data_IF_595494608577
#
_entry.id   IF_595494608577
#
_cell.length_a   1.000
_cell.length_b   1.000
_cell.length_c   1.000
_cell.angle_alpha   90.00
_cell.angle_beta   90.00
_cell.angle_gamma   90.00
#
_symmetry.space_group_name_H-M   'P 1'
#
loop_
_entity.id
_entity.type
_entity.pdbx_description
1 polymer ?
#
# COMPACT_ATOMS: atom_id res chain seq x y z
N UNK A 1 4.83 -63.92 13.68
CA UNK A 1 5.95 -63.07 12.95
C UNK A 1 5.92 -62.04 13.11
N UNK A 2 6.43 -61.34 14.04
CA UNK A 2 6.49 -59.00 13.99
C UNK A 2 7.34 -58.66 12.62
N UNK A 3 6.52 -58.27 12.62
CA UNK A 3 6.90 -56.73 11.43
C UNK A 3 6.64 -55.78 11.58
N UNK A 4 6.91 -55.15 13.32
CA UNK A 4 6.67 -53.56 13.02
C UNK A 4 6.27 -51.98 11.93
N UNK A 5 5.44 -51.97 13.27
CA UNK A 5 5.15 -50.49 13.20
C UNK A 5 5.90 -49.48 12.22
N UNK A 6 5.40 -48.34 11.68
CA UNK A 6 6.84 -47.46 11.42
C UNK A 6 5.26 -46.23 11.84
N UNK A 7 5.34 -45.63 12.76
CA UNK A 7 4.84 -44.82 13.03
C UNK A 7 5.38 -43.39 12.34
N UNK A 8 4.93 -42.47 11.31
CA UNK A 8 5.67 -41.45 10.80
C UNK A 8 5.68 -40.33 11.75
N UNK A 9 6.83 -39.83 11.93
CA UNK A 9 6.66 -38.62 13.25
C UNK A 9 6.36 -37.12 12.22
N UNK A 10 5.00 -36.62 13.01
CA UNK A 10 4.67 -35.72 12.17
C UNK A 10 5.79 -34.12 12.27
N UNK A 11 6.40 -33.59 11.58
CA UNK A 11 7.05 -32.91 11.65
C UNK A 11 6.84 -31.29 12.23
N UNK A 12 6.10 -31.45 13.35
CA UNK A 12 6.19 -30.39 14.31
C UNK A 12 7.07 -29.77 15.13
N UNK A 13 8.50 -29.72 14.70
CA UNK A 13 9.40 -28.70 15.48
C UNK A 13 8.99 -27.34 15.90
N UNK A 14 7.96 -27.68 16.75
CA UNK A 14 7.93 -26.21 18.04
C UNK A 14 9.06 -26.00 18.28
N UNK A 15 10.37 -24.76 17.86
CA UNK A 15 10.73 -24.17 18.22
C UNK A 15 10.57 -22.74 18.72
N UNK A 16 9.78 -23.23 19.97
CA UNK A 16 9.58 -21.93 20.76
C UNK A 16 10.37 -21.84 21.88
N UNK A 17 11.40 -21.16 20.86
CA UNK A 17 13.05 -20.53 22.05
C UNK A 17 11.83 -19.60 23.13
N UNK A 18 11.93 -20.17 24.06
CA UNK A 18 11.70 -19.04 25.57
C UNK A 18 13.47 -18.39 25.48
N UNK A 19 13.13 -17.15 24.45
CA UNK A 19 14.26 -15.75 24.37
C UNK A 19 13.71 -14.62 24.98
N UNK A 20 13.86 -14.53 26.12
CA UNK A 20 14.10 -13.09 26.72
C UNK A 20 13.10 -11.77 26.40
N UNK A 21 12.36 -11.72 27.11
CA UNK A 21 12.12 -10.20 27.17
C UNK A 21 13.28 -9.24 27.66
N UNK A 22 13.74 -8.01 26.98
CA UNK A 22 14.55 -7.22 27.25
C UNK A 22 16.00 -6.46 26.29
N UNK A 23 15.46 -6.92 25.13
CA UNK A 23 16.48 -6.43 23.95
C UNK A 23 15.57 -6.37 22.66
N UNK A 24 15.26 -4.58 22.29
CA UNK A 24 14.67 -4.55 21.06
C UNK A 24 16.29 -5.01 19.68
N UNK A 25 16.65 -5.69 19.51
CA UNK A 25 17.37 -5.97 18.75
C UNK A 25 16.88 -5.08 17.42
N UNK A 26 17.50 -4.03 17.22
CA UNK A 26 16.90 -3.12 15.50
C UNK A 26 17.24 -4.35 14.71
N UNK A 27 16.41 -5.27 14.17
CA UNK A 27 16.42 -5.56 13.05
C UNK A 27 16.56 -4.94 12.03
N UNK A 28 16.89 -5.05 11.54
CA UNK A 28 17.33 -4.84 9.65
C UNK A 28 16.23 -4.64 9.37
N UNK A 29 15.72 -3.08 8.62
CA UNK A 29 14.32 -2.92 8.07
C UNK A 29 14.95 -3.81 6.37
N UNK A 30 13.93 -4.90 6.70
CA UNK A 30 14.05 -5.67 5.31
C UNK A 30 13.71 -4.95 4.11
N UNK A 31 14.85 -4.87 3.06
CA UNK A 31 14.60 -4.15 1.75
C UNK A 31 14.27 -4.75 0.80
N UNK A 32 13.33 -4.30 -0.03
CA UNK A 32 12.71 -5.23 -1.04
C UNK A 32 12.64 -5.41 -2.35
N UNK A 33 13.00 -5.56 -3.20
CA UNK A 33 14.06 -6.42 -4.47
C UNK A 33 13.49 -5.06 -5.53
N UNK A 34 14.47 -4.41 -6.42
CA UNK A 34 14.06 -3.41 -7.10
C UNK A 34 12.70 -4.34 -7.81
N UNK A 35 11.39 -3.14 -8.32
CA UNK A 35 10.38 -3.95 -9.03
C UNK A 35 8.98 -4.24 -8.32
N UNK A 36 9.55 -5.00 -6.77
CA UNK A 36 8.37 -5.40 -5.79
C UNK A 36 8.10 -4.57 -5.40
N UNK A 37 7.89 -3.13 -5.16
CA UNK A 37 6.83 -1.99 -4.53
C UNK A 37 6.35 -1.73 -6.00
N UNK A 38 7.23 -1.56 -6.86
CA UNK A 38 6.48 -0.79 -8.32
C UNK A 38 5.28 -1.86 -8.90
N UNK A 39 5.38 -3.15 -8.68
CA UNK A 39 4.48 -3.81 -9.25
C UNK A 39 3.25 -3.86 -8.68
N UNK A 40 3.64 -3.72 -6.72
CA UNK A 40 2.30 -3.50 -5.66
C UNK A 40 1.67 -2.32 -6.14
N UNK A 41 2.32 -1.61 -6.87
CA UNK A 41 2.08 -0.39 -6.23
C UNK A 41 1.12 -0.16 -8.06
N UNK A 42 1.13 -0.73 -8.80
CA UNK A 42 0.60 -0.73 -10.12
C UNK A 42 -0.79 -1.74 -9.86
N UNK A 43 -0.81 -2.51 -9.55
CA UNK A 43 -1.68 -3.66 -8.89
C UNK A 43 -2.53 -2.75 -7.86
N UNK A 44 -2.50 -2.40 -6.96
CA UNK A 44 -3.26 -0.99 -6.16
C UNK A 44 -3.66 -0.03 -7.00
N UNK A 45 -3.39 0.37 -7.97
CA UNK A 45 -3.70 1.43 -8.84
C UNK A 45 -4.37 0.97 -9.45
N UNK A 46 -4.46 0.23 -10.48
CA UNK A 46 -5.24 -0.21 -11.59
C UNK A 46 -6.59 -1.53 -10.76
N UNK A 47 -6.69 -1.45 -9.66
CA UNK A 47 -7.60 -1.95 -8.90
C UNK A 47 -9.14 -0.77 -8.37
N UNK A 48 -8.27 0.53 -8.34
CA UNK A 48 -9.12 1.18 -7.34
C UNK A 48 -9.05 2.61 -8.64
N UNK A 49 -10.06 3.22 -8.13
CA UNK A 49 -10.46 4.69 -9.13
C UNK A 49 -10.57 5.64 -8.16
N UNK A 50 -9.11 5.93 -7.39
CA UNK A 50 -9.07 7.02 -6.38
C UNK A 50 -8.63 7.93 -7.37
N UNK A 51 -8.71 9.56 -7.32
CA UNK A 51 -8.04 10.09 -8.26
C UNK A 51 -6.15 10.22 -7.23
N UNK A 52 -5.47 10.16 -8.00
CA UNK A 52 -3.92 10.23 -7.82
C UNK A 52 -3.19 11.44 -7.66
N UNK A 53 -4.01 13.00 -8.16
CA UNK A 53 -3.15 14.32 -7.67
C UNK A 53 -4.16 14.82 -6.80
N UNK A 54 -3.53 15.05 -5.76
CA UNK A 54 -4.42 15.49 -4.60
C UNK A 54 -5.33 16.65 -4.62
N UNK A 55 -6.54 16.62 -4.64
CA UNK A 55 -7.97 17.27 -4.76
C UNK A 55 -7.43 19.22 -4.65
N UNK A 56 -6.97 19.19 -3.57
CA UNK A 56 -6.57 20.83 -3.07
C UNK A 56 -5.86 21.35 -4.11
N UNK A 57 -4.25 20.92 -3.87
CA UNK A 57 -3.50 21.73 -5.40
C UNK A 57 -4.43 21.65 -6.84
N UNK A 58 -4.95 20.87 -7.20
CA UNK A 58 -5.70 20.99 -8.72
C UNK A 58 -7.13 21.69 -8.59
N UNK A 59 -7.19 21.72 -7.14
CA UNK A 59 -8.74 22.70 -7.56
C UNK A 59 -7.95 23.76 -7.25
N UNK A 60 -6.99 24.63 -6.77
CA UNK A 60 -6.33 25.63 -6.83
C UNK A 60 -5.72 26.39 -8.32
N UNK A 61 -5.67 25.24 -8.97
CA UNK A 61 -4.94 25.54 -10.23
C UNK A 61 -5.87 25.97 -11.35
N UNK A 62 -6.89 25.01 -10.89
CA UNK A 62 -8.28 25.22 -12.34
C UNK A 62 -8.70 27.11 -11.68
N UNK A 63 -8.77 27.05 -10.79
CA UNK A 63 -8.94 28.66 -10.13
C UNK A 63 -8.38 29.43 -10.80
N UNK A 64 -6.87 29.08 -10.78
CA UNK A 64 -6.15 30.22 -11.21
C UNK A 64 -6.32 30.19 -12.95
N UNK A 65 -6.19 29.23 -13.49
CA UNK A 65 -6.38 29.22 -14.64
C UNK A 65 -7.92 29.90 -15.34
N UNK A 66 -8.90 29.70 -14.30
CA UNK A 66 -9.87 30.12 -14.40
C UNK A 66 -9.87 31.42 -14.44
N UNK A 67 -9.55 32.27 -13.82
CA UNK A 67 -8.98 33.94 -13.16
C UNK A 67 -8.62 34.41 -14.30
N UNK A 68 -8.03 34.03 -15.73
CA UNK A 68 -7.51 34.43 -16.34
C UNK A 68 -8.57 34.60 -17.96
N UNK A 69 -9.53 33.58 -17.53
CA UNK A 69 -10.88 33.93 -18.67
C UNK A 69 -11.85 34.64 -18.12
N UNK A 70 -12.41 34.46 -16.79
CA UNK A 70 -13.60 35.04 -15.86
C UNK A 70 -13.31 34.95 -14.90
N UNK A 71 -13.60 37.00 -14.14
CA UNK A 71 -13.52 36.78 -12.61
C UNK A 71 -14.12 36.23 -11.64
N UNK A 72 -15.12 36.09 -12.19
CA UNK A 72 -15.98 36.22 -11.48
C UNK A 72 -16.91 34.34 -11.44
N UNK A 73 -16.18 33.79 -11.87
CA UNK A 73 -16.37 32.14 -11.88
C UNK A 73 -16.59 31.47 -10.88
N UNK A 74 -18.01 30.67 -10.91
CA UNK A 74 -17.99 29.70 -9.51
C UNK A 74 -18.51 28.12 -9.86
N UNK A 75 -17.27 27.41 -9.26
CA UNK A 75 -17.79 26.15 -9.46
C UNK A 75 -18.18 25.36 -8.82
N UNK A 76 -19.14 24.27 -9.62
CA UNK A 76 -19.83 23.12 -8.57
C UNK A 76 -18.67 22.22 -8.11
N UNK A 77 -19.03 21.70 -6.87
CA UNK A 77 -17.95 20.59 -6.71
C UNK A 77 -17.85 19.60 -7.66
N UNK A 78 -18.93 19.04 -8.15
CA UNK A 78 -18.84 17.86 -8.98
C UNK A 78 -18.30 18.29 -10.57
N UNK A 79 -17.88 19.70 -10.37
CA UNK A 79 -17.65 19.88 -11.63
C UNK A 79 -15.88 20.31 -11.44
N UNK A 80 -15.44 20.30 -10.29
CA UNK A 80 -13.69 20.15 -10.34
C UNK A 80 -13.01 18.98 -10.45
N UNK A 81 -14.46 17.82 -9.93
CA UNK A 81 -14.44 16.66 -9.78
C UNK A 81 -13.78 15.97 -11.25
N UNK A 82 -15.02 16.09 -12.37
CA UNK A 82 -15.28 15.93 -13.93
C UNK A 82 -13.75 16.72 -14.29
N UNK A 83 -13.30 17.22 -13.97
CA UNK A 83 -12.62 17.81 -14.79
C UNK A 83 -10.80 16.83 -14.77
N UNK A 84 -11.13 16.35 -13.65
CA UNK A 84 -9.92 15.35 -13.13
C UNK A 84 -10.23 13.90 -13.48
#
# INVERSE_FOLDING_TARGET
>A
MSRHSQQTPGKSRVLRSSLKDGEKSQMKKRRYRPGTISLREIRRYQATTHHLIPRLPFQRLVREIAQNLKDTLRFQPIALEALQ
#
